data_IF_089623077134
#
_entry.id   IF_089623077134
#
_cell.length_a   1.000
_cell.length_b   1.000
_cell.length_c   1.000
_cell.angle_alpha   90.00
_cell.angle_beta   90.00
_cell.angle_gamma   90.00
#
_symmetry.space_group_name_H-M   'P 1'
#
loop_
_entity.id
_entity.type
_entity.pdbx_description
1 polymer ?
#
# COMPACT_ATOMS: atom_id res chain seq x y z
N UNK A 1 -17.30 4.50 -30.87
CA UNK A 1 -16.53 4.12 -29.84
C UNK A 1 -15.95 2.57 -29.65
N UNK A 2 -15.17 2.04 -29.84
CA UNK A 2 -14.53 0.55 -29.91
C UNK A 2 -14.75 -0.04 -28.36
N UNK A 3 -16.00 -0.92 -28.19
CA UNK A 3 -16.06 -1.67 -26.88
C UNK A 3 -15.65 -2.62 -26.46
N UNK A 4 -14.40 -2.83 -27.36
CA UNK A 4 -13.81 -3.84 -27.01
C UNK A 4 -12.29 -3.69 -25.72
N UNK A 5 -12.50 -2.10 -25.80
CA UNK A 5 -11.43 -1.66 -24.78
C UNK A 5 -12.19 -1.86 -23.20
N UNK A 6 -13.17 -2.26 -23.25
CA UNK A 6 -13.94 -2.51 -22.05
C UNK A 6 -13.78 -3.29 -21.44
N UNK A 7 -13.18 -4.68 -21.92
CA UNK A 7 -13.04 -5.96 -21.83
C UNK A 7 -12.16 -6.82 -21.72
N UNK A 8 -11.23 -6.80 -21.44
CA UNK A 8 -9.47 -7.45 -21.50
C UNK A 8 -9.80 -7.41 -19.34
N UNK A 9 -9.81 -8.95 -19.39
CA UNK A 9 -9.67 -9.42 -17.94
C UNK A 9 -8.36 -8.99 -17.81
N UNK A 10 -8.37 -8.32 -16.28
CA UNK A 10 -7.12 -8.28 -15.74
C UNK A 10 -6.27 -9.58 -15.60
N UNK A 11 -4.96 -9.86 -15.70
CA UNK A 11 -3.88 -10.82 -15.47
C UNK A 11 -3.66 -11.04 -14.02
N UNK A 12 -4.63 -10.72 -12.96
CA UNK A 12 -4.76 -10.30 -11.42
C UNK A 12 -5.78 -9.94 -10.60
N UNK A 13 -5.87 -10.40 -9.58
CA UNK A 13 -6.93 -10.33 -8.58
C UNK A 13 -6.90 -9.58 -8.45
N UNK A 14 -8.10 -8.25 -8.88
CA UNK A 14 -7.54 -6.69 -7.95
C UNK A 14 -8.21 -6.63 -6.74
N UNK A 15 -8.97 -7.78 -6.05
CA UNK A 15 -9.72 -7.71 -4.41
C UNK A 15 -8.30 -8.24 -3.83
N UNK A 16 -7.23 -9.27 -4.53
CA UNK A 16 -6.45 -9.43 -3.47
C UNK A 16 -5.33 -8.74 -3.33
N UNK A 17 -5.13 -8.11 -4.77
CA UNK A 17 -4.10 -6.63 -4.00
C UNK A 17 -4.65 -5.51 -2.61
N UNK A 18 -6.16 -5.12 -3.39
CA UNK A 18 -6.92 -4.22 -2.29
C UNK A 18 -6.99 -5.03 -0.73
N UNK A 19 -7.17 -6.40 -0.58
CA UNK A 19 -6.48 -7.08 0.69
C UNK A 19 -5.66 -6.34 1.06
N UNK A 20 -4.53 -7.17 0.45
CA UNK A 20 -3.07 -7.08 0.99
C UNK A 20 -2.65 -5.45 1.48
N UNK A 21 -3.10 -4.88 0.70
CA UNK A 21 -2.95 -3.17 1.06
C UNK A 21 -3.88 -2.79 2.23
N UNK A 22 -4.52 -3.34 2.55
CA UNK A 22 -5.68 -2.81 3.62
C UNK A 22 -4.96 -3.40 4.75
N UNK A 23 -4.88 -5.10 4.52
CA UNK A 23 -4.22 -5.75 6.01
C UNK A 23 -2.69 -5.50 6.04
N UNK A 24 -2.00 -5.14 5.42
CA UNK A 24 -0.85 -4.12 5.29
C UNK A 24 -0.22 -2.78 6.00
N UNK A 25 -1.83 -2.28 5.62
CA UNK A 25 -1.87 -0.65 6.24
C UNK A 25 -2.32 -0.72 7.79
N UNK A 26 -3.03 -2.00 8.37
CA UNK A 26 -3.26 -2.05 9.71
C UNK A 26 -2.59 -2.45 10.24
N UNK A 27 -1.69 -3.47 9.73
CA UNK A 27 -0.25 -3.60 10.70
C UNK A 27 0.75 -2.34 10.79
N UNK A 28 0.85 -1.83 9.60
CA UNK A 28 1.66 -0.61 9.96
C UNK A 28 0.84 0.58 10.67
N UNK A 29 -0.34 0.95 10.54
CA UNK A 29 -0.53 1.47 12.15
C UNK A 29 -1.00 1.17 13.22
N UNK A 30 -1.27 -0.23 13.03
CA UNK A 30 -0.85 -0.62 15.16
C UNK A 30 0.68 -0.77 15.49
N UNK A 31 1.70 -0.90 14.25
CA UNK A 31 3.07 -1.18 14.72
C UNK A 31 3.09 0.19 15.29
N UNK A 32 2.81 1.46 14.46
CA UNK A 32 2.98 2.83 15.01
C UNK A 32 2.50 3.14 16.47
N UNK A 33 1.51 2.44 16.28
CA UNK A 33 0.25 3.40 17.71
C UNK A 33 1.19 2.73 18.91
N UNK A 34 1.59 1.24 18.77
CA UNK A 34 2.45 1.03 20.29
C UNK A 34 4.09 1.42 19.55
N UNK A 35 4.66 1.79 19.26
CA UNK A 35 5.87 2.12 19.20
C UNK A 35 5.89 3.88 19.83
N UNK A 36 4.61 4.36 19.12
CA UNK A 36 4.81 6.00 19.56
C UNK A 36 4.65 5.67 21.00
N UNK A 37 3.75 4.62 21.73
CA UNK A 37 3.48 4.71 22.96
C UNK A 37 4.71 4.89 24.01
N UNK A 38 5.88 4.13 23.45
CA UNK A 38 7.13 3.95 24.01
C UNK A 38 8.20 4.72 23.64
N UNK A 39 8.09 5.61 22.47
CA UNK A 39 9.32 5.57 22.05
C UNK A 39 9.09 6.68 21.07
N UNK A 40 8.23 8.03 21.00
CA UNK A 40 7.44 8.56 19.83
C UNK A 40 8.54 9.17 19.08
N UNK A 41 9.45 9.58 19.77
CA UNK A 41 10.33 10.34 18.90
C UNK A 41 10.93 9.44 17.82
N UNK A 42 10.72 7.83 17.50
CA UNK A 42 11.23 6.70 16.41
C UNK A 42 10.07 6.45 15.68
N UNK A 43 8.61 7.02 16.35
CA UNK A 43 7.36 6.46 15.66
C UNK A 43 7.31 6.61 13.46
N UNK A 44 8.07 8.10 13.79
CA UNK A 44 8.12 8.31 11.91
C UNK A 44 8.72 7.51 11.45
N UNK A 45 10.17 7.25 11.80
CA UNK A 45 11.01 6.60 11.12
C UNK A 45 10.67 4.97 10.97
N UNK A 46 9.86 4.16 12.41
CA UNK A 46 9.10 3.29 11.54
C UNK A 46 8.26 3.12 10.77
N UNK A 47 6.75 3.90 10.82
CA UNK A 47 6.67 4.09 9.76
C UNK A 47 6.83 3.98 8.52
N UNK A 48 8.39 5.40 8.36
CA UNK A 48 8.94 5.07 6.78
C UNK A 48 9.26 3.44 6.54
N UNK A 49 10.17 2.74 7.59
CA UNK A 49 10.57 1.72 7.46
C UNK A 49 9.26 1.07 7.06
N UNK A 50 8.06 0.89 7.71
CA UNK A 50 7.35 -0.31 7.30
C UNK A 50 6.55 -0.22 5.95
N UNK A 51 6.42 1.02 5.85
CA UNK A 51 6.06 1.10 4.11
C UNK A 51 7.20 0.90 3.41
N UNK A 52 8.57 0.71 3.48
CA UNK A 52 9.46 0.18 2.68
C UNK A 52 9.19 -1.33 2.61
N UNK A 53 9.14 -2.09 3.56
CA UNK A 53 8.95 -3.52 3.61
C UNK A 53 7.54 -3.85 3.54
N UNK A 54 7.00 -3.25 3.41
CA UNK A 54 5.39 -3.34 2.41
C UNK A 54 5.35 -3.38 1.62
N UNK A 55 6.44 -2.57 0.72
CA UNK A 55 6.84 -2.48 -0.93
C UNK A 55 6.98 -3.57 -1.31
N UNK A 56 8.44 -4.27 -0.28
CA UNK A 56 9.22 -5.21 -0.90
C UNK A 56 8.44 -6.84 -0.67
N UNK A 57 7.32 -7.18 0.07
CA UNK A 57 7.02 -7.94 0.38
C UNK A 57 5.27 -7.86 -0.35
N UNK A 58 5.09 -6.75 -0.80
CA UNK A 58 3.75 -6.62 -2.17
C UNK A 58 4.62 -6.97 -3.59
N UNK A 59 6.13 -6.47 -3.42
CA UNK A 59 6.64 -7.39 -4.54
C UNK A 59 7.02 -8.86 -4.74
N UNK A 60 7.25 -8.79 -3.79
CA UNK A 60 7.19 -10.79 -3.06
C UNK A 60 6.31 -11.53 -3.84
N UNK A 61 5.24 -10.87 -3.19
CA UNK A 61 3.89 -12.01 -3.32
C UNK A 61 2.98 -11.38 -4.66
N UNK A 62 3.28 -10.73 -5.00
CA UNK A 62 2.64 -10.07 -6.29
C UNK A 62 3.55 -10.31 -7.59
N UNK A 63 4.77 -10.82 -7.79
CA UNK A 63 5.77 -11.41 -8.09
C UNK A 63 5.80 -11.10 -9.79
N UNK A 64 4.46 -12.45 -10.03
CA UNK A 64 4.48 -12.86 -11.45
C UNK A 64 3.63 -11.51 -11.97
N UNK A 65 2.89 -10.48 -11.47
CA UNK A 65 1.93 -9.40 -11.71
C UNK A 65 2.70 -7.97 -11.77
N UNK A 66 3.96 -7.84 -11.18
CA UNK A 66 4.95 -6.72 -11.18
C UNK A 66 6.26 -7.51 -12.41
N UNK A 67 6.45 -8.57 -12.22
CA UNK A 67 7.43 -9.08 -13.24
C UNK A 67 7.11 -9.79 -13.96
N UNK A 68 5.96 -9.78 -14.79
CA UNK A 68 5.20 -10.76 -15.72
C UNK A 68 5.73 -10.65 -17.23
N UNK A 69 6.56 -11.37 -17.82
CA UNK A 69 7.18 -11.57 -19.04
C UNK A 69 6.64 -10.46 -20.23
N UNK A 70 5.47 -9.97 -20.38
CA UNK A 70 4.76 -9.04 -21.12
C UNK A 70 4.26 -7.90 -20.37
N UNK A 71 4.66 -6.83 -20.69
CA UNK A 71 4.48 -5.34 -19.69
C UNK A 71 3.35 -5.34 -19.48
N UNK A 72 2.84 -5.05 -18.57
CA UNK A 72 1.76 -4.02 -18.22
C UNK A 72 1.15 -3.40 -19.16
N UNK A 73 -0.03 -3.23 -19.41
CA UNK A 73 -1.15 -2.54 -20.31
C UNK A 73 -1.10 -1.00 -19.34
N UNK A 74 -1.63 0.14 -20.18
CA UNK A 74 -1.63 1.49 -19.23
C UNK A 74 -2.74 1.31 -18.17
N UNK A 75 -3.89 0.80 -18.48
CA UNK A 75 -5.02 0.41 -17.33
C UNK A 75 -4.50 -0.50 -16.38
N UNK A 76 -3.37 -1.56 -16.26
CA UNK A 76 -3.44 -2.50 -15.50
C UNK A 76 -2.37 -1.81 -14.56
N UNK A 77 -1.49 -1.01 -15.17
CA UNK A 77 -0.64 -0.34 -14.04
C UNK A 77 -1.31 0.82 -13.37
N UNK A 78 -2.25 1.49 -13.92
CA UNK A 78 -3.20 2.65 -13.17
C UNK A 78 -3.75 1.38 -12.09
N UNK A 79 -4.57 0.37 -12.51
CA UNK A 79 -5.29 -0.29 -11.61
C UNK A 79 -3.96 -1.10 -10.28
N UNK A 80 -2.85 -1.18 -10.46
CA UNK A 80 -2.01 -1.89 -9.12
C UNK A 80 -1.28 -0.39 -8.72
N UNK A 81 -1.53 0.52 -9.07
CA UNK A 81 -1.45 2.08 -8.17
C UNK A 81 -2.57 2.76 -7.78
N UNK A 82 -3.47 2.76 -8.14
CA UNK A 82 -4.71 3.00 -7.09
C UNK A 82 -4.70 2.58 -5.86
N UNK A 83 -5.01 1.31 -5.42
CA UNK A 83 -4.71 0.56 -4.18
C UNK A 83 -3.62 1.35 -3.19
N UNK A 84 -2.36 1.03 -3.92
CA UNK A 84 -0.58 1.87 -3.29
C UNK A 84 -1.45 3.03 -2.67
N UNK A 85 -1.42 4.15 -3.59
CA UNK A 85 -1.67 5.72 -3.57
C UNK A 85 -2.82 5.60 -1.92
N UNK A 86 -4.37 5.07 -2.51
CA UNK A 86 -4.96 5.30 -1.86
C UNK A 86 -4.12 4.90 -0.32
N UNK A 87 -4.03 3.56 -0.08
CA UNK A 87 -3.87 3.02 1.39
C UNK A 87 -2.72 3.63 2.19
N UNK A 88 -1.83 4.66 0.92
CA UNK A 88 -0.62 5.17 1.62
C UNK A 88 -1.19 6.71 2.56
N UNK A 89 -1.61 6.99 1.41
CA UNK A 89 -2.16 8.41 1.74
C UNK A 89 -3.37 8.68 3.03
N UNK A 90 -3.98 7.10 3.09
CA UNK A 90 -4.84 6.64 4.64
C UNK A 90 -3.89 6.63 5.78
N UNK A 91 -2.77 5.84 4.94
CA UNK A 91 -1.62 5.51 6.26
C UNK A 91 -1.23 6.84 6.91
N UNK A 92 -0.62 7.77 5.89
CA UNK A 92 -0.35 8.62 6.04
C UNK A 92 -1.04 9.96 6.92
N UNK A 93 -2.37 9.66 6.92
CA UNK A 93 -3.27 10.66 7.57
C UNK A 93 -3.50 10.35 8.57
N UNK A 94 -3.86 9.09 9.16
CA UNK A 94 -3.65 8.10 10.60
C UNK A 94 -2.31 8.38 11.08
N UNK A 95 -1.51 8.07 10.66
CA UNK A 95 -0.14 8.11 11.36
C UNK A 95 0.38 9.52 11.66
N UNK A 96 -0.05 10.63 10.53
CA UNK A 96 0.60 11.93 11.44
C UNK A 96 -0.77 12.87 12.60
N UNK A 97 -1.67 11.90 12.34
CA UNK A 97 -2.52 12.21 13.62
C UNK A 97 -1.63 11.73 15.45
N UNK A 98 -1.58 10.60 14.77
CA UNK A 98 -0.63 9.77 16.07
C UNK A 98 0.49 10.71 16.39
N UNK A 99 1.49 10.72 15.42
CA UNK A 99 3.06 12.00 15.70
C UNK A 99 2.13 12.95 15.99
N UNK A 100 1.17 13.63 16.25
CA UNK A 100 0.95 15.06 16.37
C UNK A 100 0.38 14.99 17.75
N UNK A 101 0.31 13.95 18.40
CA UNK A 101 -0.68 13.88 19.58
C UNK A 101 0.07 14.17 21.06
N UNK A 102 1.51 14.13 20.11
CA UNK A 102 2.83 14.53 21.59
C UNK A 102 3.05 16.54 21.58
N UNK A 103 2.65 16.83 20.40
CA UNK A 103 3.08 18.33 20.31
C UNK A 103 1.47 18.85 20.57
N UNK A 104 0.79 18.09 21.59
CA UNK A 104 -0.28 19.09 22.82
C UNK A 104 -0.08 19.24 23.94
#
# INVERSE_FOLDING_TARGET
MNTQLLVTPLRFSINAIYGFHAIASFIVYVLVFFIHQKMPNQAGYIYLTSVFVKMGVFVLIFKNTVFSIDELTKPERITLLVPLILFLTLEAVLVSKILSQDNK
#
